data_IF_056957378865
#
_entry.id   IF_056957378865
#
_cell.length_a   1.000
_cell.length_b   1.000
_cell.length_c   1.000
_cell.angle_alpha   90.00
_cell.angle_beta   90.00
_cell.angle_gamma   90.00
#
_symmetry.space_group_name_H-M   'P 1'
#
loop_
_entity.id
_entity.type
_entity.pdbx_description
1 polymer ?
#
# COMPACT_ATOMS: atom_id res chain seq x y z
N UNK A 1 -11.41 -11.89 3.15
CA UNK A 1 -12.01 -11.03 1.81
C UNK A 1 -10.62 -9.77 1.60
N UNK A 2 -10.55 -10.52 0.58
CA UNK A 2 -9.70 -9.43 -0.45
C UNK A 2 -10.52 -7.55 -0.65
N UNK A 3 -10.09 -6.66 -0.01
CA UNK A 3 -9.74 -5.18 -0.28
C UNK A 3 -9.41 -4.68 -1.27
N UNK A 4 -9.71 -3.97 -2.34
CA UNK A 4 -8.75 -3.37 -3.26
C UNK A 4 -8.96 -1.78 -2.86
N UNK A 5 -8.06 -1.25 -3.28
CA UNK A 5 -8.22 0.28 -3.27
C UNK A 5 -6.96 0.73 -4.35
N UNK A 6 -7.55 1.86 -4.65
CA UNK A 6 -7.07 2.94 -5.72
C UNK A 6 -6.38 3.97 -5.00
N UNK A 7 -5.08 3.65 -5.20
CA UNK A 7 -3.86 4.41 -4.62
C UNK A 7 -3.07 5.78 -4.93
N UNK A 8 -2.96 6.98 -4.38
CA UNK A 8 -1.79 7.74 -5.20
C UNK A 8 -0.75 7.66 -4.01
N UNK A 9 0.56 7.37 -4.39
CA UNK A 9 1.90 8.06 -3.72
C UNK A 9 2.41 9.23 -4.05
N UNK A 10 2.34 9.74 -3.26
CA UNK A 10 3.20 11.03 -3.15
C UNK A 10 4.92 11.31 -3.27
N UNK A 11 5.35 11.11 -4.08
CA UNK A 11 6.79 10.82 -4.51
C UNK A 11 7.64 12.30 -4.38
N UNK A 12 8.76 11.92 -4.59
CA UNK A 12 9.86 13.08 -4.74
C UNK A 12 9.50 13.53 -6.44
N UNK A 13 9.27 12.71 -7.15
CA UNK A 13 9.43 12.77 -8.54
C UNK A 13 8.27 13.06 -9.39
N UNK A 14 6.78 13.02 -8.38
CA UNK A 14 5.27 13.59 -8.37
C UNK A 14 4.65 12.30 -7.88
N UNK A 15 3.47 12.54 -7.90
CA UNK A 15 2.04 11.44 -7.58
C UNK A 15 2.37 10.15 -8.51
N UNK A 16 2.30 9.04 -7.81
CA UNK A 16 2.52 7.67 -8.45
C UNK A 16 1.05 7.38 -8.47
N UNK A 17 0.34 6.77 -9.55
CA UNK A 17 -0.73 5.85 -9.06
C UNK A 17 -0.78 4.61 -9.14
N UNK A 18 -1.66 3.87 -8.26
CA UNK A 18 -1.60 2.43 -8.85
C UNK A 18 -2.89 1.67 -7.82
N UNK A 19 -2.91 0.54 -7.25
CA UNK A 19 -3.74 -0.05 -6.52
C UNK A 19 -3.33 -0.87 -5.58
N UNK A 20 -3.58 -1.40 -4.30
CA UNK A 20 -3.30 -1.67 -3.32
C UNK A 20 -4.67 -3.19 -3.18
N UNK A 21 -4.36 -3.89 -2.81
CA UNK A 21 -5.11 -4.93 -2.61
C UNK A 21 -4.83 -5.72 -1.19
N UNK A 22 -5.69 -5.49 -0.44
CA UNK A 22 -5.19 -6.38 0.97
C UNK A 22 -6.07 -7.86 1.52
N UNK A 23 -5.49 -8.54 1.65
CA UNK A 23 -6.71 -9.69 2.91
C UNK A 23 -5.89 -9.60 3.95
N UNK A 24 -6.72 -9.71 5.08
CA UNK A 24 -6.38 -9.92 6.51
C UNK A 24 -7.15 -11.28 6.91
N UNK A 25 -6.50 -11.97 7.44
CA UNK A 25 -6.69 -13.04 8.71
C UNK A 25 -5.63 -13.18 9.78
N UNK A 26 -6.56 -13.26 11.00
CA UNK A 26 -6.09 -13.40 12.34
C UNK A 26 -4.86 -12.54 12.64
N UNK A 27 -4.83 -11.25 11.98
CA UNK A 27 -3.86 -10.33 12.26
C UNK A 27 -2.80 -10.20 11.34
N UNK A 28 -2.88 -11.14 10.22
CA UNK A 28 -1.85 -11.47 9.11
C UNK A 28 -2.47 -10.80 8.07
N UNK A 29 -1.82 -9.44 7.51
CA UNK A 29 -2.40 -9.20 6.27
C UNK A 29 -1.19 -9.34 5.43
N UNK A 30 -2.04 -9.95 3.63
CA UNK A 30 -1.04 -10.48 2.63
C UNK A 30 -2.16 -9.37 1.33
N UNK A 31 -1.40 -9.38 0.55
CA UNK A 31 -1.68 -8.82 -0.57
C UNK A 31 -0.58 -8.52 -1.55
N UNK A 32 -1.09 -7.46 -2.43
CA UNK A 32 -0.03 -7.04 -3.99
C UNK A 32 -0.58 -5.28 -3.89
N UNK A 33 0.99 -4.97 -4.13
CA UNK A 33 0.57 -3.28 -4.30
C UNK A 33 1.25 -3.33 -5.72
N UNK A 34 0.72 -2.38 -6.60
CA UNK A 34 0.91 -2.31 -8.34
C UNK A 34 1.24 -0.93 -8.32
N UNK A 35 2.29 -0.44 -8.34
CA UNK A 35 2.50 1.12 -8.79
C UNK A 35 3.61 1.04 -10.05
N UNK A 36 3.21 1.97 -11.04
CA UNK A 36 3.68 2.37 -12.28
C UNK A 36 4.13 1.31 -12.68
N UNK A 37 3.04 0.19 -12.71
CA UNK A 37 2.94 -1.16 -13.78
C UNK A 37 3.37 -1.99 -12.89
N UNK A 38 4.77 -2.05 -11.83
CA UNK A 38 5.10 -2.70 -11.33
C UNK A 38 4.34 -3.04 -9.62
N UNK A 39 4.42 -4.90 -9.80
CA UNK A 39 3.75 -5.35 -9.10
C UNK A 39 4.63 -6.71 -7.92
N UNK A 40 4.06 -5.81 -6.72
CA UNK A 40 4.89 -6.65 -5.44
C UNK A 40 3.92 -6.69 -4.24
N UNK A 41 4.44 -8.10 -3.76
CA UNK A 41 3.50 -8.71 -2.74
C UNK A 41 3.70 -7.44 -1.48
N UNK A 42 2.68 -7.78 -0.91
CA UNK A 42 2.62 -7.14 0.72
C UNK A 42 2.10 -8.07 1.56
N UNK A 43 3.41 -8.22 2.33
CA UNK A 43 3.03 -8.89 4.20
C UNK A 43 2.74 -7.90 5.04
N UNK A 44 2.19 -8.45 6.36
CA UNK A 44 2.34 -7.42 7.83
C UNK A 44 1.30 -7.92 8.67
N UNK A 45 0.79 -6.76 9.20
CA UNK A 45 0.29 -7.19 10.42
C UNK A 45 -0.99 -6.21 10.89
N UNK A 46 -1.98 -6.39 11.08
CA UNK A 46 -2.93 -5.54 11.91
C UNK A 46 -3.12 -5.54 12.85
N UNK A 47 -2.96 -4.21 13.45
CA UNK A 47 -3.67 -4.12 14.89
C UNK A 47 -3.80 -2.96 15.46
N UNK A 48 -5.29 -2.49 15.67
CA UNK A 48 -5.96 -1.87 16.63
C UNK A 48 -6.28 -0.92 15.16
N UNK A 49 -6.80 -1.06 13.73
CA UNK A 49 -6.89 -0.89 12.82
C UNK A 49 -6.16 0.02 12.23
N UNK A 50 -4.82 -0.31 12.22
CA UNK A 50 -3.25 -0.08 11.64
C UNK A 50 -2.90 -1.27 11.05
N UNK A 51 -2.53 -1.00 9.64
CA UNK A 51 -1.77 -1.99 9.02
C UNK A 51 -0.33 -1.68 9.03
N UNK A 52 0.47 -2.73 9.48
CA UNK A 52 1.94 -2.56 9.25
C UNK A 52 2.24 -3.38 8.13
N UNK A 53 2.57 -2.91 7.07
CA UNK A 53 2.66 -3.66 5.69
C UNK A 53 4.61 -3.52 5.45
N UNK A 54 4.80 -4.53 5.14
CA UNK A 54 6.78 -4.18 3.86
C UNK A 54 6.24 -4.88 2.79
N UNK A 55 6.85 -4.29 1.92
CA UNK A 55 6.71 -4.41 0.88
C UNK A 55 8.27 -3.86 -0.06
N UNK A 56 8.00 -4.63 -1.69
CA UNK A 56 9.31 -3.70 -2.29
C UNK A 56 8.48 -3.14 -2.96
N UNK A 57 9.37 -1.85 -3.71
CA UNK A 57 9.01 -1.37 -4.25
C UNK A 57 10.02 -1.23 -5.85
N UNK A 58 9.70 -1.96 -7.10
CA UNK A 58 10.38 -1.66 -8.15
C UNK A 58 10.51 -0.64 -9.10
N UNK A 59 11.51 -0.38 -9.30
CA UNK A 59 11.44 0.58 -10.19
C UNK A 59 12.32 0.20 -11.69
N UNK A 60 12.97 0.93 -12.96
CA UNK A 60 13.44 0.02 -14.06
C UNK A 60 15.15 -0.07 -13.47
N UNK A 61 15.73 0.95 -12.22
CA UNK A 61 16.72 1.02 -11.96
C UNK A 61 17.38 0.22 -10.52
N UNK A 62 16.17 -0.14 -9.97
CA UNK A 62 16.87 -0.61 -8.54
C UNK A 62 14.96 -1.08 -8.02
N UNK A 63 15.02 -2.18 -6.57
CA UNK A 63 13.98 -2.79 -6.14
C UNK A 63 14.34 -1.60 -4.42
N UNK A 64 13.26 -0.97 -4.00
CA UNK A 64 13.64 -0.31 -2.44
C UNK A 64 12.49 -1.28 -1.75
N UNK A 65 13.32 -1.71 -0.56
CA UNK A 65 12.07 -2.10 0.19
C UNK A 65 11.73 -0.76 1.45
N UNK A 66 10.52 -1.28 1.46
CA UNK A 66 9.33 -0.09 2.17
C UNK A 66 8.66 -0.89 3.20
N UNK A 67 8.73 0.05 3.95
CA UNK A 67 7.19 -0.32 5.20
C UNK A 67 6.60 0.36 4.76
N UNK A 68 5.35 0.64 5.45
CA UNK A 68 4.03 1.19 5.12
C UNK A 68 3.30 0.85 6.52
N UNK A 69 2.76 2.02 6.80
CA UNK A 69 1.94 2.42 7.96
C UNK A 69 0.57 3.23 7.14
N UNK A 70 -0.65 2.37 7.89
CA UNK A 70 -1.32 2.73 6.58
C UNK A 70 -2.96 2.30 7.61
N UNK A 71 -3.66 3.43 7.93
CA UNK A 71 -4.70 3.96 8.10
C UNK A 71 -6.03 3.44 7.97
N UNK A 72 -7.34 2.83 7.55
CA UNK A 72 -8.16 2.58 6.77
C UNK A 72 -9.84 3.57 7.42
N UNK A 73 -10.06 4.16 7.08
CA UNK A 73 -11.35 5.00 7.90
C UNK A 73 -12.90 4.60 7.00
N UNK A 74 -13.33 3.89 7.46
CA UNK A 74 -14.27 3.83 6.02
C UNK A 74 -13.72 3.22 4.46
N UNK A 75 -14.01 3.68 3.35
CA UNK A 75 -13.25 4.01 2.37
C UNK A 75 -12.26 4.28 2.17
N UNK A 76 -11.63 5.55 3.02
CA UNK A 76 -10.59 6.15 2.77
C UNK A 76 -9.36 5.31 3.64
N UNK A 77 -8.29 5.42 2.53
CA UNK A 77 -6.78 4.77 3.20
C UNK A 77 -6.05 6.11 3.43
N UNK A 78 -5.38 6.12 4.21
CA UNK A 78 -4.08 7.27 4.26
C UNK A 78 -2.95 6.27 5.26
N UNK A 79 -2.01 6.56 5.13
CA UNK A 79 -0.64 6.80 5.70
C UNK A 79 0.92 6.86 4.86
N UNK A 80 1.84 6.02 5.29
CA UNK A 80 2.81 6.76 5.07
C UNK A 80 3.67 5.23 4.18
N UNK A 81 4.61 5.71 3.52
CA UNK A 81 5.52 4.45 3.05
C UNK A 81 6.77 5.23 3.36
N UNK A 82 8.01 4.40 3.83
CA UNK A 82 8.77 4.98 3.74
C UNK A 82 9.88 4.07 3.45
N UNK A 83 10.66 4.35 2.42
CA UNK A 83 12.14 3.98 1.27
C UNK A 83 12.89 4.42 1.52
N UNK A 84 14.24 3.66 2.17
CA UNK A 84 15.46 3.97 1.92
C UNK A 84 15.57 5.71 2.63
N UNK A 85 15.41 5.71 4.00
CA UNK A 85 15.32 6.75 4.29
C UNK A 85 14.19 8.07 4.50
N UNK A 86 13.56 7.93 3.15
CA UNK A 86 12.95 8.71 2.68
C UNK A 86 11.21 8.21 3.32
N UNK A 87 9.99 9.39 3.03
CA UNK A 87 8.83 8.72 3.92
C UNK A 87 7.74 9.41 2.76
N UNK A 88 7.42 8.74 2.03
CA UNK A 88 5.85 9.14 1.08
C UNK A 88 4.55 9.32 2.02
N UNK A 89 3.91 10.46 1.71
CA UNK A 89 2.65 10.32 1.75
C UNK A 89 2.15 9.11 1.11
N UNK A 90 0.54 8.23 1.15
CA UNK A 90 0.13 7.50 0.77
C UNK A 90 -1.41 7.80 1.17
N UNK A 91 -2.04 8.18 -0.08
CA UNK A 91 -3.79 7.65 0.06
C UNK A 91 -4.37 7.34 -0.87
N UNK A 92 -5.52 6.71 -0.22
CA UNK A 92 -6.92 6.01 -1.59
C UNK A 92 -7.57 6.01 -1.42
N UNK A 93 -8.76 5.55 -1.64
CA UNK A 93 -9.93 5.10 -1.90
C UNK A 93 -10.57 3.61 -1.98
N UNK A 94 -11.35 3.06 -1.47
CA UNK A 94 -11.76 2.00 -1.58
C UNK A 94 -12.31 1.93 -3.50
N UNK A 95 -11.98 0.53 -3.55
CA UNK A 95 -12.63 -0.11 -5.51
C UNK A 95 -13.58 -0.80 -4.89
N UNK A 96 -14.68 -0.46 -5.79
CA UNK A 96 -16.08 -0.80 -5.65
C UNK A 96 -16.04 -1.87 -6.54
N UNK A 97 -15.83 -3.28 -5.82
CA UNK A 97 -15.13 -4.67 -7.05
C UNK A 97 -16.93 -5.48 -7.00
N UNK A 98 -17.67 -4.88 -6.65
CA UNK A 98 -18.91 -5.92 -6.91
C UNK A 98 -20.48 -5.49 -7.62
N UNK A 99 -19.82 -4.83 -8.72
CA UNK A 99 -20.90 -4.08 -9.54
C UNK A 99 -20.38 -4.55 -10.97
#
# INVERSE_FOLDING_TARGET
MAKSYDIVLDSQLGERRGTLTIDSDDGCVHGRIILVGFDNAVTGESRGGVLYLRHELSTLMSTLKCRSVIRIVGEALTGTVEAGGAVMKLRGTRRDLGE
#
